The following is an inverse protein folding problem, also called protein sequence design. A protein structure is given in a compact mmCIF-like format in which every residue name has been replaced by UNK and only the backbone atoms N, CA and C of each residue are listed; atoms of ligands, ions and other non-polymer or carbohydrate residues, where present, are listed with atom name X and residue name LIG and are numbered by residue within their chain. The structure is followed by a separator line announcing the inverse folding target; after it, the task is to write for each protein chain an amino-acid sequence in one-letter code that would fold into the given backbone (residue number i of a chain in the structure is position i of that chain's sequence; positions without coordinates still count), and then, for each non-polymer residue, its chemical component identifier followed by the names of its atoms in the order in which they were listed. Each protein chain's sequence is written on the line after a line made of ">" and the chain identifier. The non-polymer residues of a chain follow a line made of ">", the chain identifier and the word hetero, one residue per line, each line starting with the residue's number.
data_IF_460862805878
#
_entry.id   IF_460862805878
#
_cell.length_a   1.000
_cell.length_b   1.000
_cell.length_c   1.000
_cell.angle_alpha   90.00
_cell.angle_beta   90.00
_cell.angle_gamma   90.00
#
_symmetry.space_group_name_H-M   'P 1'
#
loop_
_entity.id
_entity.type
_entity.pdbx_description
1 polymer ?
#
# COMPACT_ATOMS: atom_id res chain seq x y z
N UNK A 1 13.35 -5.14 -51.86
CA UNK A 1 12.64 -4.20 -50.84
C UNK A 1 12.54 -4.43 -49.53
N UNK A 2 13.20 -3.92 -48.53
CA UNK A 2 13.75 -4.07 -47.12
C UNK A 2 12.14 -4.13 -46.31
N UNK A 3 11.36 -5.17 -45.78
CA UNK A 3 10.96 -5.02 -44.89
C UNK A 3 10.63 -4.26 -43.09
N UNK A 4 10.55 -3.28 -42.93
CA UNK A 4 10.85 -2.84 -41.50
C UNK A 4 9.76 -3.07 -40.53
N UNK A 5 9.92 -3.87 -39.46
CA UNK A 5 8.95 -3.73 -38.63
C UNK A 5 8.19 -2.25 -37.64
N UNK A 6 7.88 -1.84 -37.69
CA UNK A 6 7.43 -0.99 -36.94
C UNK A 6 7.10 -1.37 -35.45
N UNK A 7 7.96 -1.22 -34.49
CA UNK A 7 7.70 -2.19 -32.82
C UNK A 7 6.99 -1.05 -32.37
N UNK A 8 5.55 -1.07 -32.08
CA UNK A 8 4.87 0.02 -31.76
C UNK A 8 4.93 -0.24 -29.62
N UNK A 9 6.05 0.63 -29.12
CA UNK A 9 5.93 0.04 -27.41
C UNK A 9 4.78 1.11 -27.02
N UNK A 10 4.01 0.04 -26.64
CA UNK A 10 2.61 1.09 -26.17
C UNK A 10 3.26 1.09 -24.38
N UNK A 11 3.50 2.33 -24.03
CA UNK A 11 3.58 2.56 -22.91
C UNK A 11 2.45 3.17 -21.93
N UNK A 12 2.15 1.99 -21.25
CA UNK A 12 0.96 2.27 -20.21
C UNK A 12 1.61 3.56 -19.41
N UNK A 13 0.99 4.92 -19.53
CA UNK A 13 0.99 6.29 -18.61
C UNK A 13 -0.19 5.78 -17.52
N UNK A 14 0.02 4.86 -16.53
CA UNK A 14 -0.66 5.67 -15.18
C UNK A 14 -0.97 6.84 -15.18
N UNK A 15 -2.54 6.98 -15.80
CA UNK A 15 -3.02 8.15 -15.62
C UNK A 15 -3.37 8.57 -13.55
N UNK A 16 -2.87 9.79 -12.62
CA UNK A 16 -3.02 10.51 -12.06
C UNK A 16 -3.38 11.63 -12.14
N UNK A 17 -4.47 11.91 -10.85
CA UNK A 17 -4.50 13.65 -10.34
C UNK A 17 -3.60 14.64 -10.12
N UNK A 18 -2.53 13.88 -9.90
CA UNK A 18 -1.22 15.13 -9.68
C UNK A 18 -0.12 14.41 -10.81
N UNK A 19 -0.10 15.23 -11.69
CA UNK A 19 1.22 15.08 -13.04
C UNK A 19 2.23 15.60 -12.86
N UNK A 20 3.51 14.89 -12.30
CA UNK A 20 4.93 15.59 -11.84
C UNK A 20 5.27 15.54 -13.65
N UNK A 21 5.81 17.24 -13.85
CA UNK A 21 6.13 17.83 -15.05
C UNK A 21 7.80 17.44 -14.61
N UNK A 22 8.39 17.24 -13.30
CA UNK A 22 9.51 17.50 -13.10
C UNK A 22 10.18 16.43 -11.36
N UNK A 23 11.14 15.60 -11.66
CA UNK A 23 11.96 15.50 -12.78
C UNK A 23 11.61 14.53 -13.66
N UNK A 24 11.86 15.06 -15.42
CA UNK A 24 11.61 14.08 -16.61
C UNK A 24 12.39 12.89 -16.24
N UNK A 25 12.05 11.58 -17.30
CA UNK A 25 12.61 10.58 -17.38
C UNK A 25 13.80 10.74 -17.68
N UNK A 26 15.33 10.03 -17.00
CA UNK A 26 16.36 10.09 -17.19
C UNK A 26 17.18 11.39 -16.66
N UNK A 27 16.59 12.41 -16.09
CA UNK A 27 17.01 13.28 -15.43
C UNK A 27 18.25 13.09 -14.68
N UNK A 28 19.61 13.52 -14.63
CA UNK A 28 20.84 13.16 -14.19
C UNK A 28 20.80 14.65 -12.78
N UNK A 29 20.71 14.46 -11.93
CA UNK A 29 20.72 15.41 -10.43
C UNK A 29 21.99 14.94 -9.39
N UNK A 30 22.52 15.68 -9.09
CA UNK A 30 23.92 15.76 -8.39
C UNK A 30 23.10 15.84 -6.47
N UNK A 31 24.03 14.74 -5.60
CA UNK A 31 23.50 14.97 -4.51
C UNK A 31 23.50 16.56 -4.51
N UNK A 32 23.56 16.82 -2.65
CA UNK A 32 23.49 18.48 -2.26
C UNK A 32 23.01 19.19 -3.17
N UNK A 33 22.52 19.54 -3.96
CA UNK A 33 22.06 20.46 -4.96
C UNK A 33 20.53 20.65 -4.52
N UNK A 34 19.99 21.96 -5.04
CA UNK A 34 18.55 22.02 -4.40
C UNK A 34 17.78 21.98 -5.87
N UNK A 35 17.08 20.57 -5.87
CA UNK A 35 16.32 20.11 -6.45
C UNK A 35 15.07 20.68 -6.50
N UNK A 36 13.96 20.99 -7.45
CA UNK A 36 12.86 21.65 -7.76
C UNK A 36 11.89 20.44 -8.07
N UNK A 37 10.50 19.99 -7.18
CA UNK A 37 9.80 19.28 -8.21
C UNK A 37 8.80 20.05 -8.75
N UNK A 38 8.34 19.79 -9.78
CA UNK A 38 7.19 20.49 -10.14
C UNK A 38 5.90 19.79 -10.61
N UNK A 39 4.53 20.09 -10.84
CA UNK A 39 3.67 19.17 -10.76
C UNK A 39 2.41 20.20 -11.53
N UNK A 40 1.09 19.60 -12.10
CA UNK A 40 0.22 19.81 -12.68
C UNK A 40 -0.69 18.95 -12.36
N UNK A 41 -2.35 19.90 -12.17
CA UNK A 41 -3.46 19.12 -12.35
C UNK A 41 -3.31 18.02 -13.70
N UNK A 42 -3.71 16.93 -13.30
CA UNK A 42 -4.23 16.37 -14.54
C UNK A 42 -5.87 16.04 -15.42
N UNK A 43 -6.75 17.07 -14.70
CA UNK A 43 -8.04 17.30 -15.48
C UNK A 43 -8.82 15.80 -14.90
N UNK A 44 -7.76 15.40 -14.40
CA UNK A 44 -8.50 13.83 -13.62
C UNK A 44 -9.27 14.13 -12.31
N UNK A 45 -10.68 13.83 -11.52
CA UNK A 45 -10.64 13.88 -10.15
C UNK A 45 -10.39 13.08 -9.67
N UNK A 46 -9.91 13.32 -8.97
CA UNK A 46 -10.00 14.81 -7.10
C UNK A 46 -9.18 15.46 -8.17
N UNK A 47 -10.07 16.80 -8.45
CA UNK A 47 -9.06 17.66 -8.78
C UNK A 47 -7.89 18.02 -7.70
N UNK A 48 -6.87 18.92 -8.14
CA UNK A 48 -5.69 19.42 -7.05
C UNK A 48 -6.34 20.66 -5.73
N UNK A 49 -7.41 21.11 -6.85
CA UNK A 49 -8.27 22.12 -5.90
C UNK A 49 -8.97 21.63 -4.60
N UNK A 50 -9.37 19.85 -4.62
CA UNK A 50 -9.97 18.95 -3.65
C UNK A 50 -8.83 18.63 -2.25
N UNK A 51 -7.24 18.89 -2.74
CA UNK A 51 -6.49 19.01 -1.90
C UNK A 51 -5.91 19.89 -1.31
N UNK A 52 -5.29 19.68 0.49
CA UNK A 52 -5.12 20.71 0.96
C UNK A 52 -3.62 20.39 0.88
N UNK A 53 -3.08 19.30 1.54
CA UNK A 53 -1.79 19.11 2.14
C UNK A 53 -1.29 17.85 1.35
N UNK A 54 0.38 17.62 1.57
CA UNK A 54 1.10 16.89 1.01
C UNK A 54 2.45 16.44 1.52
N UNK A 55 2.59 15.42 1.33
CA UNK A 55 4.12 14.78 1.89
C UNK A 55 4.99 14.19 0.72
N UNK A 56 6.05 14.43 0.39
CA UNK A 56 7.15 14.18 0.03
C UNK A 56 7.92 13.28 -0.34
N UNK A 57 8.28 12.18 -0.79
CA UNK A 57 9.04 11.01 -0.32
C UNK A 57 10.25 11.12 -1.65
N UNK A 58 11.48 10.60 -1.40
CA UNK A 58 12.43 10.13 -2.01
C UNK A 58 12.09 8.77 -2.24
N UNK A 59 11.85 7.75 -2.91
CA UNK A 59 11.79 6.56 -3.13
C UNK A 59 13.22 5.75 -4.15
N UNK A 60 13.27 4.56 -3.59
CA UNK A 60 14.38 4.05 -4.73
C UNK A 60 13.91 2.48 -4.99
N UNK A 61 14.01 1.97 -6.02
CA UNK A 61 13.45 0.32 -6.56
C UNK A 61 14.85 -0.40 -5.50
N UNK A 62 13.56 -0.84 -4.69
CA UNK A 62 14.37 -2.02 -3.86
C UNK A 62 15.29 -3.53 -4.52
N UNK A 63 15.98 -4.11 -3.63
CA UNK A 63 16.74 -5.12 -4.39
C UNK A 63 16.13 -6.36 -4.50
N UNK A 64 14.99 -6.58 -4.43
CA UNK A 64 14.06 -6.96 -5.34
C UNK A 64 13.12 -6.84 -6.16
N UNK A 65 13.00 -7.23 -7.17
CA UNK A 65 12.19 -7.43 -8.59
C UNK A 65 10.37 -6.91 -7.71
N UNK A 66 10.24 -5.37 -8.38
CA UNK A 66 9.24 -4.90 -8.07
C UNK A 66 8.65 -4.11 -6.47
N UNK A 67 10.20 -4.17 -5.29
CA UNK A 67 10.35 -3.49 -4.15
C UNK A 67 10.62 -2.47 -4.49
N UNK A 68 9.97 -1.22 -3.75
CA UNK A 68 10.40 0.19 -3.68
C UNK A 68 9.93 0.63 -2.06
N UNK A 69 11.09 1.54 -1.71
CA UNK A 69 11.68 1.82 -0.86
C UNK A 69 11.84 3.32 -0.76
N UNK A 70 10.83 4.01 0.72
CA UNK A 70 10.72 5.44 0.93
C UNK A 70 12.11 5.23 1.79
N UNK A 71 12.90 6.28 0.94
CA UNK A 71 14.59 6.31 1.67
C UNK A 71 14.73 7.95 1.96
N UNK A 72 13.92 8.47 2.02
CA UNK A 72 13.63 9.74 2.44
C UNK A 72 12.49 10.53 2.59
N UNK A 73 11.97 11.25 3.50
CA UNK A 73 11.19 12.67 3.98
C UNK A 73 11.40 13.62 2.87
N UNK A 74 11.17 14.01 2.02
CA UNK A 74 11.95 15.07 1.56
C UNK A 74 11.08 16.40 1.57
N UNK A 75 9.51 16.59 1.80
CA UNK A 75 8.87 17.87 2.63
C UNK A 75 7.44 16.70 3.44
N UNK A 76 7.83 17.52 4.20
CA UNK A 76 6.03 17.17 5.19
C UNK A 76 5.44 17.94 5.49
N UNK A 77 4.25 17.77 5.60
CA UNK A 77 3.01 18.75 5.76
C UNK A 77 2.78 20.04 4.60
N UNK A 78 3.67 19.94 3.51
CA UNK A 78 3.73 21.15 2.41
C UNK A 78 2.19 20.98 1.99
N UNK A 79 1.70 22.08 1.56
CA UNK A 79 0.48 22.45 1.15
C UNK A 79 0.24 23.45 -0.27
N UNK A 80 -0.93 22.55 -1.16
CA UNK A 80 -1.19 23.33 -2.32
C UNK A 80 -1.47 24.73 -2.39
N UNK A 81 -1.82 25.33 -1.35
CA UNK A 81 -1.79 26.90 -1.16
C UNK A 81 -1.01 27.35 -1.91
N UNK A 82 0.45 26.94 -2.05
CA UNK A 82 1.81 27.78 -1.93
C UNK A 82 2.22 27.52 -3.59
N UNK A 83 1.35 26.37 -4.45
CA UNK A 83 1.80 26.18 -5.56
C UNK A 83 1.91 25.21 -5.59
N UNK A 84 2.14 24.98 -7.11
CA UNK A 84 2.50 23.34 -7.87
C UNK A 84 4.05 23.24 -8.30
N UNK A 85 4.79 23.75 -7.07
CA UNK A 85 6.20 23.41 -6.93
C UNK A 85 6.80 23.49 -5.88
N UNK A 86 7.77 22.60 -5.50
CA UNK A 86 8.50 22.20 -3.97
C UNK A 86 10.20 22.30 -4.11
N UNK A 87 10.84 23.57 -3.97
CA UNK A 87 12.18 22.86 -3.42
C UNK A 87 12.47 21.80 -2.50
N UNK A 88 13.63 21.22 -2.86
CA UNK A 88 14.07 20.63 -1.76
C UNK A 88 15.79 19.87 -1.63
N UNK A 89 16.23 19.56 -0.63
CA UNK A 89 17.82 18.95 -1.12
C UNK A 89 17.90 17.42 -1.09
N UNK A 90 18.72 17.18 -1.47
CA UNK A 90 18.95 15.55 -1.31
C UNK A 90 20.36 15.41 -0.66
N UNK A 91 20.60 14.67 0.28
CA UNK A 91 21.47 14.41 0.99
C UNK A 91 22.29 13.48 0.26
N UNK A 92 23.94 13.24 0.64
CA UNK A 92 24.48 12.14 0.16
C UNK A 92 24.72 11.07 1.00
N UNK A 93 24.16 11.30 1.98
CA UNK A 93 23.84 9.80 2.42
C UNK A 93 22.87 9.31 2.00
N UNK A 94 22.02 9.36 1.37
CA UNK A 94 20.47 8.78 1.43
C UNK A 94 20.35 7.52 0.09
N UNK A 95 21.70 7.67 -0.60
CA UNK A 95 21.41 6.70 -1.64
C UNK A 95 22.76 5.88 -2.07
N UNK A 96 22.80 5.41 -3.51
CA UNK A 96 23.91 5.04 -4.25
C UNK A 96 23.89 6.01 -5.79
N UNK A 97 25.10 5.60 -6.68
CA UNK A 97 24.80 6.30 -7.94
C UNK A 97 24.55 4.98 -9.00
N UNK A 98 23.54 4.72 -9.22
CA UNK A 98 22.90 3.91 -9.58
C UNK A 98 21.80 4.75 -10.62
N UNK A 99 21.55 4.50 -12.02
CA UNK A 99 20.95 4.92 -13.06
C UNK A 99 19.76 4.90 -12.94
N UNK A 100 18.79 5.65 -13.30
CA UNK A 100 17.19 5.38 -13.27
C UNK A 100 16.49 4.60 -11.91
N UNK A 101 16.94 4.56 -10.60
CA UNK A 101 16.34 4.05 -9.50
C UNK A 101 15.60 4.79 -8.80
N UNK A 102 15.66 6.32 -8.56
CA UNK A 102 15.18 6.85 -8.22
C UNK A 102 13.44 7.72 -8.44
N UNK A 103 13.12 8.26 -7.75
CA UNK A 103 11.53 8.63 -8.10
C UNK A 103 11.10 9.16 -6.98
N UNK A 104 10.15 10.37 -7.18
CA UNK A 104 9.50 10.55 -6.19
C UNK A 104 8.07 10.56 -6.04
N UNK A 105 7.89 10.17 -4.96
CA UNK A 105 6.34 9.92 -4.35
C UNK A 105 5.45 11.08 -3.65
N UNK A 106 4.24 11.53 -4.15
CA UNK A 106 3.49 12.38 -3.19
C UNK A 106 2.17 11.33 -2.73
N UNK A 107 2.13 11.92 -1.36
CA UNK A 107 0.78 11.20 -1.02
C UNK A 107 0.03 12.45 -0.24
N UNK A 108 -0.89 12.80 -1.28
CA UNK A 108 -1.60 14.29 -0.90
C UNK A 108 -3.37 13.87 -0.66
N UNK A 109 -3.41 14.81 0.26
CA UNK A 109 -4.63 14.51 1.04
C UNK A 109 -5.41 15.56 1.22
N UNK A 110 -7.41 15.57 1.36
CA UNK A 110 -8.25 16.59 1.43
C UNK A 110 -8.74 16.26 2.72
N UNK A 111 -9.82 16.70 2.35
CA UNK A 111 -11.17 16.64 4.27
C UNK A 111 -11.73 15.00 3.40
N UNK A 112 -11.93 14.69 2.52
CA UNK A 112 -12.33 13.19 2.20
C UNK A 112 -11.90 12.98 1.27
N UNK A 113 -10.22 13.29 0.73
CA UNK A 113 -9.82 12.33 -0.17
C UNK A 113 -8.22 11.65 0.08
N UNK A 114 -7.64 10.94 -0.33
CA UNK A 114 -6.67 10.58 -0.32
C UNK A 114 -5.60 10.19 -1.58
N UNK A 115 -4.85 10.51 -2.30
CA UNK A 115 -3.91 10.58 -3.71
C UNK A 115 -2.53 10.12 -3.40
N UNK A 116 -2.00 9.31 -3.94
CA UNK A 116 -0.59 9.01 -3.83
C UNK A 116 -0.17 9.15 -5.70
N UNK A 117 0.96 9.97 -6.35
CA UNK A 117 1.32 10.34 -7.27
C UNK A 117 2.74 9.96 -7.51
N UNK A 118 3.26 9.40 -8.68
CA UNK A 118 4.80 9.13 -8.76
C UNK A 118 5.40 9.79 -9.52
N UNK A 119 6.08 10.13 -9.33
CA UNK A 119 7.04 11.42 -10.84
C UNK A 119 7.87 9.88 -11.80
N UNK A 120 8.04 10.61 -12.49
CA UNK A 120 9.45 9.91 -13.61
C UNK A 120 10.47 9.20 -12.81
N UNK A 121 11.25 8.18 -13.11
CA UNK A 121 12.82 7.82 -12.81
C UNK A 121 13.58 8.83 -13.15
N UNK A 122 14.27 9.27 -12.32
CA UNK A 122 15.98 10.08 -12.43
C UNK A 122 17.25 9.00 -11.47
N UNK A 123 18.29 9.64 -12.02
CA UNK A 123 19.37 9.16 -11.65
C UNK A 123 19.97 10.22 -10.77
N UNK A 124 20.70 9.62 -9.47
CA UNK A 124 21.34 10.59 -8.41
C UNK A 124 22.93 10.50 -8.11
N UNK A 125 23.70 11.33 -8.74
CA UNK A 125 24.87 11.05 -8.37
C UNK A 125 25.43 12.18 -7.26
N UNK A 126 27.07 11.86 -7.41
CA UNK A 126 27.83 12.22 -5.86
C UNK A 126 27.05 11.67 -4.62
N UNK A 127 26.45 10.14 -4.61
CA UNK A 127 26.39 9.93 -3.11
C UNK A 127 27.01 9.36 -2.75
N UNK A 128 27.55 9.30 -1.51
CA UNK A 128 28.67 8.75 -0.84
C UNK A 128 28.03 7.52 -0.13
N UNK A 129 27.35 7.62 0.33
CA UNK A 129 26.85 5.91 0.94
C UNK A 129 26.50 4.51 -0.28
N UNK A 130 27.19 3.83 0.49
CA UNK A 130 27.19 2.24 -0.52
C UNK A 130 25.85 2.13 0.88
N UNK A 131 25.20 1.36 0.55
CA UNK A 131 23.71 0.99 1.61
C UNK A 131 24.52 0.16 2.92
N UNK A 132 23.66 0.93 3.99
CA UNK A 132 24.20 0.77 5.07
C UNK A 132 22.73 1.61 5.61
N UNK A 133 21.53 0.99 6.08
CA UNK A 133 20.56 1.19 6.35
C UNK A 133 20.34 2.63 6.96
N UNK A 134 19.65 3.66 6.16
CA UNK A 134 19.58 5.30 6.85
C UNK A 134 18.35 4.77 7.75
N UNK A 135 18.47 4.49 9.11
CA UNK A 135 17.81 4.72 9.79
C UNK A 135 17.83 6.24 9.98
N UNK A 136 16.43 6.95 9.53
CA UNK A 136 17.01 8.30 10.02
C UNK A 136 17.71 8.82 10.47
N UNK A 137 18.12 9.99 10.88
CA UNK A 137 18.81 11.11 11.74
C UNK A 137 18.39 12.39 11.28
N UNK A 138 17.06 12.68 11.54
CA UNK A 138 16.90 13.62 12.54
C UNK A 138 17.32 13.31 13.86
N UNK A 139 18.73 13.16 14.11
CA UNK A 139 19.58 13.18 15.18
C UNK A 139 19.47 12.69 16.58
N UNK A 140 20.12 11.76 16.80
CA UNK A 140 20.00 10.67 18.00
C UNK A 140 20.42 8.91 18.10
N UNK A 141 21.28 8.44 18.40
CA UNK A 141 21.63 7.56 18.81
C UNK A 141 20.71 6.89 20.27
N UNK A 142 19.46 5.76 20.19
CA UNK A 142 19.94 4.99 21.26
C UNK A 142 18.42 3.79 21.01
N UNK A 143 19.27 2.40 20.17
CA UNK A 143 18.99 1.29 20.83
C UNK A 143 17.39 0.87 20.29
N UNK A 144 18.08 -0.64 19.41
CA UNK A 144 16.82 -1.51 19.15
C UNK A 144 15.65 -1.46 18.85
N UNK A 145 15.53 -2.33 17.80
CA UNK A 145 14.46 -3.31 17.20
C UNK A 145 13.34 -3.66 16.99
N UNK A 146 12.63 -2.71 17.25
CA UNK A 146 10.64 -2.74 17.23
C UNK A 146 10.45 -1.89 15.80
N UNK A 147 10.74 -0.80 15.32
CA UNK A 147 9.72 0.26 14.47
C UNK A 147 9.71 0.19 13.20
N UNK A 148 10.08 -1.26 12.80
CA UNK A 148 10.25 -1.01 11.15
C UNK A 148 8.79 -1.59 10.67
N UNK A 149 7.67 -2.14 11.62
CA UNK A 149 6.36 -2.91 11.77
C UNK A 149 5.15 -1.83 12.02
N UNK A 150 5.69 -0.90 12.95
CA UNK A 150 5.41 0.48 13.88
C UNK A 150 5.03 1.45 12.81
N UNK A 151 5.97 1.88 11.63
CA UNK A 151 6.04 2.60 10.60
C UNK A 151 4.90 1.99 9.89
N UNK A 152 4.85 1.16 9.05
CA UNK A 152 4.12 0.42 8.49
C UNK A 152 2.13 0.46 8.96
N UNK A 153 2.79 0.68 10.64
CA UNK A 153 0.92 0.49 10.94
C UNK A 153 0.48 1.65 11.04
N UNK A 154 1.65 2.75 10.86
CA UNK A 154 1.33 4.25 11.53
C UNK A 154 1.03 5.04 9.93
N UNK A 155 1.62 4.60 8.92
CA UNK A 155 2.05 5.04 7.26
C UNK A 155 -0.16 4.83 6.94
N UNK A 156 -0.78 4.05 7.17
CA UNK A 156 -1.79 3.64 6.69
C UNK A 156 -2.79 3.16 7.39
N UNK A 157 -2.97 3.67 8.92
CA UNK A 157 -4.05 3.72 9.83
C UNK A 157 -4.70 4.17 9.66
N UNK A 158 -4.81 5.72 8.64
CA UNK A 158 -6.14 5.70 8.57
C UNK A 158 -6.44 5.76 7.07
N UNK A 159 -5.36 5.24 6.19
CA UNK A 159 -5.93 4.44 4.68
C UNK A 159 -6.83 3.59 5.46
N UNK A 160 -6.64 2.51 6.19
CA UNK A 160 -7.42 0.95 6.67
C UNK A 160 -8.89 1.57 7.17
N UNK A 161 -8.74 3.37 7.25
CA UNK A 161 -10.39 3.55 8.25
C UNK A 161 -11.05 4.23 6.90
N UNK A 162 -10.84 4.38 6.00
CA UNK A 162 -11.90 4.93 4.66
C UNK A 162 -12.44 3.60 4.44
N UNK A 163 -13.95 3.75 4.01
CA UNK A 163 -14.04 2.68 3.50
C UNK A 163 -13.57 2.25 2.40
N UNK A 164 -13.83 1.07 1.93
CA UNK A 164 -13.16 0.41 0.80
C UNK A 164 -13.94 1.01 -0.55
N UNK A 165 -15.52 1.35 -0.62
CA UNK A 165 -15.79 1.70 -2.07
C UNK A 165 -15.50 3.35 -1.90
N UNK A 166 -14.77 4.11 -0.76
CA UNK A 166 -14.71 5.52 -1.11
C UNK A 166 -13.40 5.41 -1.24
N UNK A 167 -13.05 4.34 -1.28
CA UNK A 167 -11.17 4.65 -2.00
C UNK A 167 -10.60 4.82 -3.73
N UNK A 168 -10.17 5.52 -4.07
CA UNK A 168 -9.27 6.12 -5.33
C UNK A 168 -8.38 5.33 -5.25
N UNK A 169 -7.56 5.06 -6.52
CA UNK A 169 -6.26 4.91 -7.10
C UNK A 169 -5.95 3.28 -7.83
N UNK A 170 -4.98 2.96 -7.87
CA UNK A 170 -4.19 1.59 -8.52
C UNK A 170 -4.33 0.77 -7.02
N UNK A 171 -4.34 0.81 -6.22
CA UNK A 171 -4.11 0.28 -4.55
C UNK A 171 -4.98 1.01 -3.83
N UNK A 172 -5.99 -0.06 -3.23
CA UNK A 172 -7.01 -0.12 -2.53
C UNK A 172 -6.68 -1.02 -0.98
N UNK A 173 -6.64 0.06 0.16
CA UNK A 173 -6.89 -1.11 1.50
C UNK A 173 -7.81 -1.38 1.90
N UNK A 174 -7.86 -2.69 2.09
CA UNK A 174 -9.05 -3.50 2.71
C UNK A 174 -8.95 -3.24 4.22
N UNK A 175 -10.16 -2.68 5.16
CA UNK A 175 -10.13 -2.92 6.58
C UNK A 175 -9.95 -4.52 6.95
N UNK A 176 -9.68 -4.65 8.14
CA UNK A 176 -8.89 -5.84 9.17
C UNK A 176 -10.64 -6.31 8.96
N UNK A 177 -10.87 -7.38 8.77
CA UNK A 177 -12.07 -8.72 8.94
C UNK A 177 -12.81 -8.68 10.61
N UNK A 178 -14.14 -8.20 10.64
CA UNK A 178 -14.42 -8.27 12.26
C UNK A 178 -14.50 -9.66 12.57
N UNK A 179 -13.63 -9.95 13.99
CA UNK A 179 -13.84 -11.01 14.36
C UNK A 179 -14.61 -11.73 14.58
N UNK A 180 -14.91 -13.05 14.73
CA UNK A 180 -15.98 -13.71 15.17
C UNK A 180 -16.49 -13.92 16.09
N UNK A 181 -17.40 -14.01 16.59
CA UNK A 181 -17.63 -13.72 18.59
C UNK A 181 -17.23 -15.76 18.74
N UNK A 182 -17.12 -15.69 19.97
CA UNK A 182 -17.03 -16.68 20.46
C UNK A 182 -17.91 -17.90 20.83
N UNK A 183 -19.37 -17.25 20.97
CA UNK A 183 -20.68 -17.63 21.18
C UNK A 183 -21.56 -17.64 19.50
N UNK A 184 -22.45 -19.05 19.11
CA UNK A 184 -23.38 -18.57 18.45
C UNK A 184 -24.97 -18.51 19.10
N UNK A 185 -25.38 -17.62 18.88
CA UNK A 185 -26.79 -17.21 20.15
C UNK A 185 -27.40 -18.02 19.02
N UNK A 186 -28.30 -19.01 19.70
CA UNK A 186 -29.42 -20.18 18.95
C UNK A 186 -30.61 -19.64 18.83
N UNK A 187 -31.13 -17.82 19.68
CA UNK A 187 -32.29 -17.47 19.60
C UNK A 187 -32.28 -16.50 18.44
N UNK A 188 -31.02 -16.40 17.63
CA UNK A 188 -31.03 -15.11 16.66
C UNK A 188 -31.02 -16.05 15.01
N UNK A 189 -31.36 -15.45 14.44
CA UNK A 189 -31.26 -15.81 12.26
C UNK A 189 -29.84 -14.95 11.97
N UNK A 190 -29.28 -15.47 11.33
CA UNK A 190 -27.96 -14.89 10.97
C UNK A 190 -28.89 -13.80 9.80
N UNK A 191 -28.18 -12.58 10.50
CA UNK A 191 -28.04 -11.30 9.56
C UNK A 191 -26.89 -11.20 8.35
N UNK A 192 -27.06 -10.60 7.43
CA UNK A 192 -25.88 -10.54 6.39
C UNK A 192 -25.18 -9.50 6.92
N UNK A 193 -24.03 -9.60 6.71
CA UNK A 193 -23.05 -8.33 7.46
C UNK A 193 -23.38 -7.09 6.95
N UNK A 194 -23.93 -7.16 5.80
CA UNK A 194 -23.83 -5.88 4.69
C UNK A 194 -25.45 -6.11 4.14
N UNK A 195 -26.38 -5.13 3.84
CA UNK A 195 -27.53 -4.74 2.95
C UNK A 195 -26.81 -5.35 1.78
N UNK A 196 -28.15 -6.05 1.08
CA UNK A 196 -28.35 -6.37 -0.53
C UNK A 196 -27.70 -5.06 -1.13
N UNK A 197 -26.74 -4.92 -1.74
CA UNK A 197 -26.20 -4.24 -2.53
C UNK A 197 -26.93 -3.75 -4.14
N UNK A 198 -27.37 -2.79 -4.22
CA UNK A 198 -27.95 -2.81 -6.02
C UNK A 198 -26.19 -2.96 -6.72
N UNK A 199 -26.76 -3.81 -7.76
CA UNK A 199 -26.13 -3.88 -8.96
C UNK A 199 -26.53 -3.62 -10.40
N UNK A 200 -25.78 -2.99 -11.09
CA UNK A 200 -25.94 -3.11 -12.54
C UNK A 200 -25.11 -4.42 -13.06
N UNK A 201 -26.02 -4.82 -14.06
CA UNK A 201 -25.55 -6.24 -14.72
C UNK A 201 -24.98 -5.30 -16.39
N UNK A 202 -24.06 -5.39 -16.41
CA UNK A 202 -22.91 -5.09 -17.80
C UNK A 202 -23.41 -5.34 -19.04
N UNK A 203 -24.43 -5.05 -19.41
CA UNK A 203 -24.84 -5.31 -21.20
C UNK A 203 -23.94 -5.28 -22.15
N UNK A 204 -23.14 -4.34 -21.84
CA UNK A 204 -21.51 -4.04 -22.76
C UNK A 204 -20.20 -3.75 -22.30
N UNK A 205 -19.21 -3.88 -22.83
CA UNK A 205 -18.28 -4.00 -22.44
C UNK A 205 -17.35 -3.17 -21.45
N UNK A 206 -17.05 -3.27 -19.99
CA UNK A 206 -16.38 -2.42 -19.05
C UNK A 206 -15.38 -1.50 -19.51
N UNK A 207 -14.80 -0.18 -19.36
CA UNK A 207 -13.88 -0.34 -19.29
C UNK A 207 -12.48 -1.08 -18.53
N UNK A 208 -11.36 -0.40 -19.29
CA UNK A 208 -9.89 -1.49 -18.51
C UNK A 208 -10.39 -1.22 -16.94
N UNK A 209 -9.88 -2.26 -15.98
CA UNK A 209 -9.87 -1.98 -14.68
C UNK A 209 -8.90 -1.06 -14.28
N UNK A 210 -9.16 0.09 -13.28
CA UNK A 210 -8.11 1.23 -12.68
C UNK A 210 -7.43 0.38 -11.58
N UNK A 211 -7.73 -0.54 -10.62
CA UNK A 211 -7.60 -1.19 -9.57
C UNK A 211 -6.53 -1.99 -10.08
N UNK A 212 -5.13 -2.03 -9.47
CA UNK A 212 -4.25 -2.94 -9.72
C UNK A 212 -4.20 -4.01 -8.58
N UNK A 213 -3.64 -3.60 -7.15
CA UNK A 213 -3.72 -4.31 -6.08
C UNK A 213 -4.53 -3.82 -4.74
N UNK A 214 -4.41 -4.95 -4.28
CA UNK A 214 -5.29 -4.63 -2.62
C UNK A 214 -4.67 -4.78 -1.56
N UNK A 215 -4.41 -4.15 -0.40
CA UNK A 215 -3.14 -4.74 0.55
C UNK A 215 -4.29 -4.38 1.88
N UNK A 216 -4.44 -5.65 2.29
CA UNK A 216 -5.18 -5.92 3.54
C UNK A 216 -4.51 -5.43 4.94
N UNK A 217 -5.47 -4.75 5.71
CA UNK A 217 -4.56 -4.43 6.73
C UNK A 217 -4.22 -5.99 7.69
N UNK A 218 -3.10 -5.63 8.71
CA UNK A 218 -2.37 -6.83 8.95
C UNK A 218 -3.26 -6.95 10.57
N UNK A 219 -3.64 -8.95 10.66
CA UNK A 219 -4.03 -8.90 11.99
C UNK A 219 -3.07 -8.58 13.15
N UNK A 220 -4.32 -7.94 13.74
CA UNK A 220 -3.75 -7.71 15.56
C UNK A 220 -3.98 -8.66 16.62
N UNK A 221 -4.58 -9.97 16.15
CA UNK A 221 -4.48 -10.86 17.14
C UNK A 221 -3.48 -12.19 16.91
N UNK A 222 -3.06 -12.69 18.12
CA UNK A 222 -2.38 -13.98 18.08
C UNK A 222 -3.15 -15.11 18.41
N UNK A 223 -3.12 -16.25 17.60
CA UNK A 223 -3.90 -17.27 17.98
C UNK A 223 -3.33 -18.73 18.62
N UNK A 224 -3.55 -18.74 19.73
CA UNK A 224 -2.80 -19.75 21.17
C UNK A 224 -3.68 -21.01 20.55
N UNK A 225 -3.04 -21.95 20.24
CA UNK A 225 -3.53 -23.80 20.22
C UNK A 225 -3.06 -24.55 21.44
N UNK A 226 -3.41 -24.76 22.14
CA UNK A 226 -3.22 -25.76 23.60
C UNK A 226 -3.82 -26.99 23.09
N UNK A 227 -3.53 -27.96 23.60
CA UNK A 227 -3.85 -29.64 23.06
C UNK A 227 -4.74 -29.68 24.24
N UNK A 228 -5.77 -29.90 23.38
CA UNK A 228 -7.47 -30.84 24.27
C UNK A 228 -7.22 -31.65 24.93
N UNK A 229 -6.91 -31.41 26.18
CA UNK A 229 -6.41 -32.19 27.21
C UNK A 229 -7.96 -33.40 27.33
N UNK A 230 -9.07 -33.28 27.47
CA UNK A 230 -10.34 -33.87 27.22
C UNK A 230 -10.34 -34.45 26.82
N UNK A 231 -10.71 -36.26 27.49
CA UNK A 231 -11.09 -37.46 26.92
C UNK A 231 -12.33 -37.49 25.67
N UNK A 232 -11.87 -37.86 24.70
CA UNK A 232 -12.73 -37.93 23.94
C UNK A 232 -14.01 -38.19 23.87
N UNK A 233 -15.27 -37.90 23.10
CA UNK A 233 -16.95 -38.08 23.81
C UNK A 233 -16.72 -39.32 23.32
N UNK A 234 -17.40 -40.49 24.24
CA UNK A 234 -17.77 -41.67 23.36
C UNK A 234 -18.71 -41.73 22.20
N UNK A 235 -18.46 -42.09 21.80
CA UNK A 235 -19.05 -42.37 19.78
C UNK A 235 -20.30 -42.47 20.25
N UNK A 236 -20.94 -41.94 19.59
CA UNK A 236 -22.64 -42.33 19.14
C UNK A 236 -23.23 -43.73 18.82
N UNK A 237 -22.26 -44.40 18.40
CA UNK A 237 -22.41 -46.06 18.02
C UNK A 237 -21.44 -46.63 19.26
N UNK A 238 -20.82 -46.39 20.32
CA UNK A 238 -20.37 -47.39 21.73
C UNK A 238 -21.32 -48.05 22.24
N UNK A 239 -22.24 -47.16 22.50
CA UNK A 239 -23.35 -48.14 23.52
C UNK A 239 -23.54 -49.19 22.68
N UNK A 240 -23.93 -49.21 20.82
CA UNK A 240 -24.74 -50.53 19.97
C UNK A 240 -23.70 -51.58 19.82
N UNK A 241 -22.23 -50.60 19.63
CA UNK A 241 -21.12 -51.37 19.71
C UNK A 241 -20.73 -52.48 20.83
N UNK A 242 -21.02 -51.93 22.36
CA UNK A 242 -21.25 -52.20 23.19
C UNK A 242 -21.78 -53.30 23.39
N UNK A 243 -23.42 -53.19 23.53
CA UNK A 243 -24.24 -54.13 23.48
C UNK A 243 -23.98 -55.19 21.95
N UNK A 244 -23.52 -54.73 20.89
CA UNK A 244 -22.80 -56.05 20.06
C UNK A 244 -21.91 -57.19 20.31
N UNK A 245 -21.04 -56.73 21.33
CA UNK A 245 -19.81 -57.48 21.45
C UNK A 245 -20.25 -57.73 22.68
N UNK A 246 -21.19 -57.36 23.59
CA UNK A 246 -21.92 -58.15 24.58
C UNK A 246 -23.00 -59.27 24.48
N UNK A 247 -23.37 -59.34 23.22
CA UNK A 247 -24.23 -60.44 22.80
C UNK A 247 -24.56 -61.46 23.07
N UNK A 248 -22.85 -62.19 23.23
CA UNK A 248 -22.64 -63.59 23.88
C UNK A 248 -22.77 -64.12 25.22
N UNK A 249 -23.22 -63.05 26.13
CA UNK A 249 -22.74 -63.21 27.57
C UNK A 249 -24.35 -63.53 27.83
N UNK A 250 -25.24 -63.75 27.02
CA UNK A 250 -26.45 -63.94 27.52
C UNK A 250 -26.53 -65.43 26.54
#
# INVERSE_FOLDING_TARGET
>A
MKLVPLVLSLLSTAVADIEFTAPTRGTVMKSGDVVTAYWKDSGKPPRISELVQYDLYLCASGESLGSQEDIAVLVKDGTFARGNSVSFRIGEEVGSNEPNKYFLKMIASGPDVLVINYSQRFTLTDMTSAFSSIRGSGISFTNEGHEQQELRKRQADGAYTIPYQLQSGPTRYAPMAKKPASIIPTDKSPTPQFPTSAYDIATTYLPVPTVQTTVSASLTYSASSIENTASPAPHPHDERMKRFLERWKD
#
